data_IF_143491603473
#
_entry.id   IF_143491603473
#
_cell.length_a   1.000
_cell.length_b   1.000
_cell.length_c   1.000
_cell.angle_alpha   90.00
_cell.angle_beta   90.00
_cell.angle_gamma   90.00
#
_symmetry.space_group_name_H-M   'P 1'
#
loop_
_entity.id
_entity.type
_entity.pdbx_description
1 polymer ?
#
# COMPACT_ATOMS: atom_id res chain seq x y z
N UNK A 1 -11.16 -7.62 -9.07
CA UNK A 1 -11.37 -7.92 -10.60
C UNK A 1 -11.19 -7.26 -11.81
N UNK A 2 -10.49 -5.97 -11.93
CA UNK A 2 -9.98 -5.06 -12.41
C UNK A 2 -8.77 -5.28 -12.73
N UNK A 3 -7.83 -5.80 -11.55
CA UNK A 3 -6.28 -5.60 -11.39
C UNK A 3 -5.38 -6.09 -12.51
N UNK A 4 -5.53 -7.44 -13.14
CA UNK A 4 -4.90 -8.15 -13.85
C UNK A 4 -5.24 -7.59 -15.42
N UNK A 5 -6.12 -6.87 -15.77
CA UNK A 5 -6.38 -6.22 -17.08
C UNK A 5 -5.73 -4.53 -17.03
N UNK A 6 -5.76 -4.35 -15.71
CA UNK A 6 -4.88 -2.78 -15.45
C UNK A 6 -3.52 -3.03 -15.61
N UNK A 7 -3.15 -4.23 -15.00
CA UNK A 7 -1.50 -4.92 -14.86
C UNK A 7 -1.18 -5.06 -16.53
N UNK A 8 -2.13 -6.04 -17.32
CA UNK A 8 -1.68 -5.95 -18.69
C UNK A 8 -1.48 -4.97 -19.29
N UNK A 9 -2.63 -3.72 -19.28
CA UNK A 9 -2.68 -2.49 -19.98
C UNK A 9 -1.58 -1.67 -20.23
N UNK A 10 -1.15 -2.24 -18.61
CA UNK A 10 0.00 -0.83 -18.36
C UNK A 10 1.15 -1.42 -18.33
N UNK A 11 1.72 -3.09 -18.66
CA UNK A 11 2.30 -3.95 -18.77
C UNK A 11 3.01 -3.90 -20.29
N UNK A 12 2.01 -3.11 -21.31
CA UNK A 12 1.94 -2.85 -22.88
C UNK A 12 2.59 -1.73 -22.75
N UNK A 13 2.27 -1.09 -21.91
CA UNK A 13 3.03 0.62 -21.61
C UNK A 13 4.35 0.59 -21.19
N UNK A 14 5.08 -0.80 -20.88
CA UNK A 14 5.92 -0.30 -20.31
C UNK A 14 6.17 -0.46 -19.43
N UNK A 15 5.45 -0.77 -18.52
CA UNK A 15 5.62 -0.31 -16.58
C UNK A 15 5.55 -2.20 -16.57
N UNK A 16 6.78 -2.15 -15.82
CA UNK A 16 6.91 -4.05 -15.07
C UNK A 16 5.89 -3.83 -14.18
N UNK A 17 5.13 -5.10 -14.14
CA UNK A 17 3.73 -5.17 -13.14
C UNK A 17 3.92 -7.01 -12.81
N UNK A 18 4.01 -7.04 -11.22
CA UNK A 18 4.05 -8.49 -10.80
C UNK A 18 2.59 -8.35 -10.28
N UNK A 19 1.69 -9.18 -10.39
CA UNK A 19 0.29 -9.96 -10.06
C UNK A 19 0.62 -10.24 -8.89
N UNK A 20 0.11 -10.31 -8.04
CA UNK A 20 0.15 -11.24 -6.14
C UNK A 20 -1.75 -11.35 -6.44
N UNK A 21 -2.20 -12.98 -6.91
CA UNK A 21 -3.47 -13.86 -6.54
C UNK A 21 -3.56 -14.67 -6.09
N UNK A 22 -4.09 -14.41 -4.55
CA UNK A 22 -4.24 -15.31 -3.69
C UNK A 22 -6.06 -15.78 -3.99
N UNK A 23 -6.17 -17.27 -3.16
CA UNK A 23 -6.80 -18.29 -4.14
C UNK A 23 -8.02 -17.89 -3.18
N UNK A 24 -9.05 -17.70 -4.01
CA UNK A 24 -10.55 -17.52 -3.43
C UNK A 24 -10.89 -16.23 -3.63
N UNK A 25 -12.31 -15.93 -3.21
CA UNK A 25 -12.74 -14.52 -3.33
C UNK A 25 -12.60 -13.59 -1.44
N UNK A 26 -12.30 -14.83 -1.08
CA UNK A 26 -12.02 -14.75 0.67
C UNK A 26 -11.17 -13.66 1.38
N UNK A 27 -11.35 -12.84 2.40
CA UNK A 27 -10.63 -12.00 2.58
C UNK A 27 -9.37 -12.45 2.72
N UNK A 28 -8.16 -11.89 2.83
CA UNK A 28 -6.94 -12.03 3.18
C UNK A 28 -6.53 -12.91 4.58
N UNK A 29 -6.98 -12.66 5.41
CA UNK A 29 -7.70 -12.97 7.02
C UNK A 29 -8.95 -13.19 7.52
N UNK A 30 -8.89 -14.88 7.84
CA UNK A 30 -10.45 -14.70 8.26
C UNK A 30 -10.16 -15.18 9.86
N UNK A 31 -10.48 -14.24 10.51
CA UNK A 31 -9.76 -15.04 12.29
C UNK A 31 -9.79 -13.80 13.19
N UNK A 32 -9.57 -14.26 14.47
CA UNK A 32 -9.99 -13.51 15.24
C UNK A 32 -9.36 -12.41 16.09
N UNK A 33 -9.78 -11.02 16.42
CA UNK A 33 -8.85 -9.88 16.73
C UNK A 33 -7.40 -10.63 17.24
N UNK A 34 -7.43 -11.98 18.36
CA UNK A 34 -6.60 -11.56 18.99
C UNK A 34 -5.34 -12.67 18.49
N UNK A 35 -5.90 -13.71 17.62
CA UNK A 35 -5.33 -14.68 16.84
C UNK A 35 -4.71 -13.49 15.99
N UNK A 36 -5.11 -12.74 14.88
CA UNK A 36 -4.25 -12.00 13.86
C UNK A 36 -3.26 -10.73 15.52
N UNK A 37 -3.12 -10.56 16.11
CA UNK A 37 -2.10 -10.08 17.25
C UNK A 37 -1.36 -11.67 17.23
N UNK A 38 -1.44 -12.47 17.39
CA UNK A 38 -0.49 -13.79 17.51
C UNK A 38 0.16 -13.70 16.37
N UNK A 39 -0.31 -13.59 14.79
CA UNK A 39 -0.40 -13.88 13.73
C UNK A 39 1.32 -12.73 13.06
N UNK A 40 0.65 -11.63 13.97
CA UNK A 40 1.45 -10.31 13.49
C UNK A 40 2.85 -10.27 13.88
N UNK A 41 2.90 -10.72 15.34
CA UNK A 41 4.06 -10.57 16.45
C UNK A 41 5.32 -11.52 16.28
N UNK A 42 5.27 -13.17 14.83
CA UNK A 42 6.39 -13.33 14.75
C UNK A 42 7.05 -12.82 13.41
N UNK A 43 8.22 -13.32 12.75
CA UNK A 43 8.36 -13.21 11.55
C UNK A 43 8.57 -13.98 10.68
N UNK A 44 7.22 -13.43 9.37
CA UNK A 44 7.30 -14.55 8.92
C UNK A 44 8.22 -15.63 8.25
N UNK A 45 9.38 -14.88 7.83
CA UNK A 45 10.48 -15.27 7.67
C UNK A 45 10.35 -15.75 6.33
N UNK A 46 11.09 -16.66 5.48
CA UNK A 46 11.65 -16.07 3.63
C UNK A 46 10.23 -17.85 3.51
N UNK A 47 9.66 -17.22 1.95
CA UNK A 47 8.38 -18.16 1.78
C UNK A 47 8.96 -18.07 -0.15
N UNK A 48 9.30 -19.24 -0.38
CA UNK A 48 9.27 -19.31 -1.84
C UNK A 48 8.01 -19.93 -2.49
N UNK A 49 7.52 -18.99 -3.77
CA UNK A 49 6.31 -19.34 -4.03
C UNK A 49 6.85 -19.72 -5.61
N UNK A 50 6.05 -20.13 -6.18
CA UNK A 50 6.02 -20.22 -8.20
C UNK A 50 5.55 -19.29 -8.34
N UNK A 51 6.32 -18.65 -9.18
CA UNK A 51 6.38 -17.61 -10.46
C UNK A 51 6.30 -18.11 -11.82
N UNK A 52 5.64 -18.05 -12.72
CA UNK A 52 5.40 -18.46 -13.91
C UNK A 52 4.48 -17.05 -14.69
N UNK A 53 4.06 -17.43 -15.83
CA UNK A 53 3.08 -16.59 -17.12
C UNK A 53 1.95 -17.36 -16.76
N UNK A 54 0.80 -16.95 -16.51
CA UNK A 54 -0.56 -18.05 -16.67
C UNK A 54 -0.45 -18.90 -17.30
N UNK A 55 -1.35 -19.87 -17.02
CA UNK A 55 -1.47 -20.92 -18.08
C UNK A 55 -2.61 -21.03 -19.13
N UNK A 56 -2.88 -21.67 -19.73
CA UNK A 56 -3.49 -21.13 -20.75
C UNK A 56 -4.92 -21.05 -20.26
N UNK A 57 -5.21 -22.35 -19.68
CA UNK A 57 -6.82 -22.59 -18.67
C UNK A 57 -7.19 -21.06 -17.18
N UNK A 58 -5.82 -21.04 -17.49
CA UNK A 58 -5.47 -19.65 -16.08
C UNK A 58 -6.62 -18.75 -16.91
N UNK A 59 -5.84 -17.80 -17.97
CA UNK A 59 -6.10 -16.87 -18.92
C UNK A 59 -7.44 -17.24 -19.28
N UNK A 60 -7.89 -18.32 -20.06
CA UNK A 60 -9.10 -18.50 -20.45
C UNK A 60 -10.29 -18.38 -19.27
N UNK A 61 -10.18 -18.86 -18.28
CA UNK A 61 -11.13 -19.19 -17.54
C UNK A 61 -11.38 -17.82 -16.85
N UNK A 62 -10.61 -17.02 -16.59
CA UNK A 62 -10.59 -15.51 -16.17
C UNK A 62 -10.68 -14.58 -17.40
N UNK A 63 -10.32 -15.06 -18.87
CA UNK A 63 -11.56 -13.97 -19.99
C UNK A 63 -12.80 -14.64 -19.94
N UNK A 64 -13.22 -15.95 -19.91
CA UNK A 64 -14.72 -16.14 -19.40
C UNK A 64 -15.59 -15.62 -18.30
N UNK A 65 -14.99 -15.51 -16.97
CA UNK A 65 -15.40 -14.77 -15.78
C UNK A 65 -15.49 -13.20 -16.52
N UNK A 66 -14.91 -12.21 -16.79
CA UNK A 66 -15.11 -11.36 -17.21
C UNK A 66 -16.00 -11.08 -18.35
N UNK A 67 -16.13 -12.14 -19.70
CA UNK A 67 -17.29 -11.29 -20.40
C UNK A 67 -18.42 -12.14 -19.75
N UNK A 68 -18.64 -12.22 -18.25
CA UNK A 68 -20.04 -12.62 -18.06
C UNK A 68 -20.95 -13.89 -18.51
N UNK A 69 -20.00 -14.58 -18.84
CA UNK A 69 -20.56 -16.02 -20.07
C UNK A 69 -20.55 -17.03 -18.77
N UNK A 70 -21.86 -17.79 -17.97
CA UNK A 70 -21.95 -18.87 -16.94
C UNK A 70 -21.81 -19.66 -17.51
N UNK A 71 -22.75 -19.60 -18.92
CA UNK A 71 -22.53 -21.49 -19.77
C UNK A 71 -22.04 -20.86 -21.01
N UNK A 72 -20.36 -21.33 -21.36
CA UNK A 72 -20.20 -21.30 -22.65
C UNK A 72 -19.18 -22.72 -22.70
N UNK A 73 -19.97 -23.77 -22.95
CA UNK A 73 -19.12 -24.56 -23.82
C UNK A 73 -18.38 -24.20 -24.75
N UNK A 74 -17.41 -23.83 -25.07
CA UNK A 74 -16.96 -23.55 -26.25
C UNK A 74 -16.62 -25.01 -26.95
N UNK A 75 -16.49 -24.47 -28.25
CA UNK A 75 -16.41 -25.51 -29.42
C UNK A 75 -14.89 -25.49 -29.93
N UNK A 76 -14.52 -26.63 -30.07
CA UNK A 76 -13.06 -26.92 -30.58
C UNK A 76 -12.47 -26.00 -31.16
N UNK A 77 -12.97 -25.22 -32.43
CA UNK A 77 -12.34 -24.13 -32.53
C UNK A 77 -12.55 -22.63 -32.39
N UNK A 78 -13.14 -22.38 -31.43
CA UNK A 78 -13.10 -21.23 -30.36
C UNK A 78 -12.02 -21.07 -29.60
N UNK A 79 -11.60 -22.28 -28.61
CA UNK A 79 -10.90 -22.94 -28.15
C UNK A 79 -9.38 -23.05 -28.75
N UNK A 80 -9.24 -23.53 -29.95
CA UNK A 80 -8.40 -22.95 -31.08
C UNK A 80 -7.82 -21.38 -31.05
N UNK A 81 -8.90 -20.73 -31.36
CA UNK A 81 -8.46 -19.52 -31.72
C UNK A 81 -7.85 -18.59 -30.51
N UNK A 82 -8.89 -18.74 -29.22
CA UNK A 82 -8.25 -18.66 -28.09
C UNK A 82 -6.63 -19.05 -27.68
N UNK A 83 -6.45 -20.28 -27.86
CA UNK A 83 -4.73 -20.81 -27.71
C UNK A 83 -3.83 -19.84 -28.71
N UNK A 84 -4.17 -19.91 -30.07
CA UNK A 84 -3.69 -19.16 -30.99
C UNK A 84 -3.14 -17.60 -29.93
N UNK A 85 -4.15 -16.87 -29.62
CA UNK A 85 -4.30 -15.91 -29.23
C UNK A 85 -3.25 -15.51 -27.74
N UNK A 86 -3.68 -16.32 -26.60
CA UNK A 86 -2.84 -16.43 -26.13
C UNK A 86 -1.05 -16.52 -26.11
N UNK A 87 -0.97 -17.56 -27.10
CA UNK A 87 0.27 -17.94 -27.31
C UNK A 87 1.30 -16.63 -28.06
N UNK A 88 0.55 -16.16 -29.02
CA UNK A 88 1.05 -14.74 -29.76
C UNK A 88 1.02 -13.57 -28.30
N UNK A 89 0.19 -13.49 -26.87
CA UNK A 89 0.14 -12.59 -25.84
C UNK A 89 1.06 -13.09 -24.79
N UNK A 90 1.58 -14.41 -24.72
CA UNK A 90 2.76 -14.95 -23.82
C UNK A 90 3.51 -14.14 -23.25
N UNK A 91 4.44 -13.17 -24.43
CA UNK A 91 5.74 -12.50 -24.26
C UNK A 91 4.96 -11.10 -22.82
N UNK A 92 3.78 -10.81 -23.46
CA UNK A 92 3.33 -9.26 -22.96
C UNK A 92 2.72 -9.71 -21.73
N UNK A 93 2.23 -10.81 -21.25
CA UNK A 93 1.65 -11.20 -20.03
C UNK A 93 2.28 -11.07 -19.26
N UNK A 94 1.34 -10.23 -17.54
CA UNK A 94 2.03 -10.50 -16.57
C UNK A 94 2.86 -11.73 -15.60
N UNK A 95 4.05 -11.50 -15.03
CA UNK A 95 4.30 -12.78 -13.80
C UNK A 95 2.77 -12.83 -13.22
N UNK A 96 2.74 -13.87 -13.09
CA UNK A 96 1.70 -13.94 -11.96
C UNK A 96 2.89 -14.70 -10.98
N UNK A 97 2.27 -14.36 -9.24
CA UNK A 97 2.96 -15.46 -8.43
C UNK A 97 1.74 -15.71 -7.82
N UNK A 98 1.29 -17.23 -7.77
CA UNK A 98 0.46 -18.13 -7.07
C UNK A 98 0.69 -18.90 -6.01
N UNK A 99 0.09 -17.56 -5.06
CA UNK A 99 0.16 -18.11 -3.62
C UNK A 99 -0.89 -18.76 -3.06
N UNK A 100 -0.23 -20.05 -2.71
CA UNK A 100 -0.88 -21.17 -2.09
C UNK A 100 -2.03 -20.59 -0.96
N UNK A 101 -3.33 -21.70 -0.80
CA UNK A 101 -3.92 -21.36 0.52
C UNK A 101 -3.38 -21.22 1.99
N UNK A 102 -2.05 -21.81 1.75
CA UNK A 102 -1.68 -22.26 3.32
C UNK A 102 -0.39 -20.63 3.28
N UNK A 103 -0.33 -20.44 2.24
CA UNK A 103 0.40 -19.01 2.24
C UNK A 103 -0.22 -17.69 2.11
N UNK A 104 -1.26 -17.59 2.05
CA UNK A 104 -2.29 -16.56 3.13
C UNK A 104 -1.89 -15.84 3.76
N UNK A 105 -1.85 -16.84 5.07
CA UNK A 105 -1.45 -15.95 6.40
C UNK A 105 -0.03 -15.66 6.44
N UNK A 106 0.90 -15.98 5.69
CA UNK A 106 2.24 -15.23 5.42
C UNK A 106 1.88 -14.12 4.58
N UNK A 107 1.10 -13.82 3.42
CA UNK A 107 1.26 -12.96 2.41
C UNK A 107 0.76 -11.49 3.18
N UNK A 108 -0.46 -12.09 4.10
CA UNK A 108 -1.19 -11.20 4.87
C UNK A 108 -0.10 -10.58 5.63
N UNK A 109 0.92 -11.12 6.56
CA UNK A 109 1.46 -10.86 7.21
C UNK A 109 2.76 -9.79 7.25
N UNK A 110 3.49 -10.49 5.57
CA UNK A 110 4.29 -9.65 4.92
C UNK A 110 3.54 -7.89 4.49
N UNK A 111 2.37 -7.63 3.85
CA UNK A 111 1.87 -6.61 3.88
C UNK A 111 1.20 -6.10 4.75
N UNK A 112 1.11 -6.06 6.02
CA UNK A 112 0.82 -5.67 7.00
C UNK A 112 2.20 -5.11 8.02
N UNK A 113 2.88 -5.78 7.87
CA UNK A 113 4.41 -5.48 8.56
C UNK A 113 4.95 -3.91 6.94
N UNK A 114 5.03 -4.44 6.03
CA UNK A 114 5.15 -3.17 5.37
C UNK A 114 4.26 -2.08 5.34
N UNK A 115 3.27 -2.20 5.36
CA UNK A 115 2.34 -1.10 5.96
C UNK A 115 2.96 -0.30 7.02
N UNK A 116 2.83 -1.10 8.11
CA UNK A 116 3.49 -0.42 9.26
C UNK A 116 4.49 0.34 9.15
N UNK A 117 5.81 -0.54 7.99
CA UNK A 117 7.27 0.13 7.70
C UNK A 117 7.10 1.71 7.17
N UNK A 118 5.86 1.33 6.30
CA UNK A 118 6.01 2.36 5.24
C UNK A 118 5.12 3.77 5.97
N UNK A 119 4.08 3.66 7.08
CA UNK A 119 3.48 4.70 8.06
C UNK A 119 4.28 5.13 8.92
N UNK A 120 5.16 4.25 9.48
CA UNK A 120 6.33 4.84 10.31
C UNK A 120 7.66 6.03 9.67
N UNK A 121 7.73 5.02 8.44
CA UNK A 121 8.76 6.16 7.80
C UNK A 121 8.07 7.41 6.77
N UNK A 122 6.76 6.93 7.01
CA UNK A 122 6.34 8.66 6.08
C UNK A 122 6.15 9.35 7.48
N UNK A 123 6.14 8.94 8.77
CA UNK A 123 6.22 9.92 9.99
C UNK A 123 7.46 10.77 10.42
N UNK A 124 8.99 9.73 9.55
CA UNK A 124 10.28 10.04 9.33
C UNK A 124 10.63 9.36 10.72
N UNK A 125 9.72 8.45 11.03
CA UNK A 125 10.69 7.35 12.40
C UNK A 125 11.10 6.15 11.46
N UNK A 126 12.64 6.41 11.18
CA UNK A 126 13.02 5.00 10.66
C UNK A 126 13.54 3.91 11.57
N UNK A 127 13.65 4.60 12.63
CA UNK A 127 14.54 3.37 13.74
C UNK A 127 12.94 2.37 14.01
N UNK A 128 12.05 3.11 14.86
CA UNK A 128 10.59 2.26 14.66
C UNK A 128 10.00 1.55 13.52
N UNK A 129 10.18 2.26 12.26
CA UNK A 129 10.46 1.14 11.26
C UNK A 129 10.80 0.16 11.00
N UNK A 130 12.07 0.09 11.04
CA UNK A 130 13.35 -0.94 11.07
C UNK A 130 12.65 -2.41 12.04
N UNK A 131 12.33 -2.22 12.95
CA UNK A 131 11.33 -3.58 13.12
C UNK A 131 10.59 -4.58 12.44
N UNK A 132 9.91 -3.78 11.13
CA UNK A 132 9.52 -4.18 10.39
C UNK A 132 9.71 -4.31 8.80
N UNK A 133 10.99 -4.24 8.70
CA UNK A 133 11.56 -4.11 7.37
C UNK A 133 12.12 -5.58 7.51
N UNK A 134 11.48 -5.96 6.01
CA UNK A 134 11.95 -7.46 5.28
C UNK A 134 13.28 -7.54 5.01
N UNK A 135 13.61 -8.67 5.12
CA UNK A 135 15.31 -9.18 4.61
C UNK A 135 15.30 -8.10 3.32
N UNK A 136 14.43 -8.10 2.26
CA UNK A 136 14.67 -7.79 1.06
C UNK A 136 14.23 -6.38 0.69
N UNK A 137 13.50 -5.96 1.62
CA UNK A 137 13.27 -4.66 1.81
C UNK A 137 14.60 -3.56 2.35
N UNK A 138 15.64 -4.23 3.43
CA UNK A 138 17.10 -4.04 3.64
C UNK A 138 17.64 -3.43 2.52
N UNK A 139 17.43 -4.37 1.44
CA UNK A 139 18.52 -3.60 -0.16
C UNK A 139 18.11 -2.31 -0.68
N UNK A 140 16.74 -1.97 -0.47
CA UNK A 140 15.88 -1.09 -0.73
C UNK A 140 15.61 0.48 -0.15
N UNK A 141 16.80 0.89 0.67
CA UNK A 141 16.60 1.70 1.53
C UNK A 141 16.18 3.07 1.06
N UNK A 142 15.62 3.21 0.25
CA UNK A 142 15.37 4.49 -0.47
C UNK A 142 13.95 4.56 -0.68
N UNK A 143 13.09 5.34 -0.10
CA UNK A 143 11.90 6.08 -0.63
C UNK A 143 12.36 7.44 -1.30
N UNK A 144 11.90 7.60 -2.94
CA UNK A 144 12.35 8.63 -3.50
C UNK A 144 12.10 9.99 -2.60
N UNK A 145 11.15 10.31 -1.72
CA UNK A 145 10.92 11.29 -0.55
C UNK A 145 12.19 11.73 0.12
N UNK A 146 13.44 10.51 0.63
CA UNK A 146 14.31 10.36 1.99
C UNK A 146 15.62 11.34 0.67
N UNK A 147 15.48 11.54 -0.70
CA UNK A 147 16.34 12.20 -1.35
C UNK A 147 16.46 13.57 -0.99
N UNK A 148 15.56 13.87 -0.47
CA UNK A 148 14.97 15.46 -0.83
C UNK A 148 15.91 16.49 0.14
N UNK A 149 16.50 16.26 0.63
CA UNK A 149 17.38 17.09 1.69
C UNK A 149 18.54 17.72 1.00
N UNK A 150 18.58 18.97 0.17
CA UNK A 150 19.08 20.12 0.10
C UNK A 150 19.63 20.79 1.38
N UNK A 151 20.62 21.52 1.71
CA UNK A 151 20.99 22.60 2.56
C UNK A 151 19.99 23.59 3.11
N UNK A 152 19.10 24.20 2.47
CA UNK A 152 18.20 24.45 2.60
C UNK A 152 16.80 24.20 3.72
N UNK A 153 16.81 23.01 4.15
CA UNK A 153 15.50 21.87 4.46
C UNK A 153 16.30 22.58 6.17
N UNK A 154 15.73 22.73 6.94
CA UNK A 154 15.39 22.72 8.60
C UNK A 154 14.99 21.16 8.99
N UNK A 155 14.77 20.62 9.13
CA UNK A 155 14.19 19.22 10.22
C UNK A 155 13.92 19.11 11.38
N UNK A 156 12.54 18.72 11.72
CA UNK A 156 12.44 18.84 13.06
C UNK A 156 11.77 17.27 13.25
N UNK A 157 12.61 16.50 13.39
CA UNK A 157 12.23 14.89 13.46
C UNK A 157 11.36 14.39 14.57
N UNK A 158 11.01 15.18 15.32
CA UNK A 158 9.40 15.21 16.13
C UNK A 158 8.80 16.30 16.49
N UNK A 159 7.65 16.49 15.54
CA UNK A 159 6.70 17.27 15.63
C UNK A 159 5.63 16.85 16.32
N UNK A 160 4.72 17.86 17.01
CA UNK A 160 3.41 17.32 16.85
C UNK A 160 2.86 18.33 16.21
N UNK A 161 1.41 17.94 15.92
CA UNK A 161 0.53 19.01 14.87
C UNK A 161 -0.63 18.30 15.32
N UNK A 162 -1.75 19.39 15.47
CA UNK A 162 -3.36 19.40 15.41
C UNK A 162 -3.64 19.13 13.75
N UNK A 163 -4.17 18.36 13.27
CA UNK A 163 -4.82 18.62 12.09
C UNK A 163 -6.64 18.33 12.25
N UNK A 164 -7.47 19.14 12.61
CA UNK A 164 -8.65 19.55 12.93
C UNK A 164 -8.85 18.91 14.99
N UNK A 165 -9.40 18.19 15.02
CA UNK A 165 -9.92 17.37 16.30
C UNK A 165 -8.36 16.70 16.54
N UNK A 166 -7.65 15.89 15.75
CA UNK A 166 -7.00 14.95 15.66
C UNK A 166 -5.31 15.41 15.91
N UNK A 167 -4.69 14.33 16.29
CA UNK A 167 -3.26 14.86 17.41
C UNK A 167 -2.10 14.19 16.35
N UNK A 168 -1.70 14.64 15.78
CA UNK A 168 -0.31 13.95 14.51
C UNK A 168 1.06 13.75 15.15
N UNK A 169 1.97 12.84 14.97
CA UNK A 169 3.45 12.80 15.20
C UNK A 169 3.73 12.63 13.94
N UNK A 170 4.82 13.42 14.09
CA UNK A 170 5.92 13.01 12.50
C UNK A 170 6.59 14.27 12.28
N UNK A 171 7.19 15.00 11.35
CA UNK A 171 8.29 15.67 10.98
C UNK A 171 7.92 16.44 10.13
N UNK A 172 8.78 18.16 10.20
CA UNK A 172 8.14 19.57 9.85
C UNK A 172 9.21 19.69 8.97
N UNK A 173 9.30 20.13 8.11
CA UNK A 173 9.59 20.81 6.98
C UNK A 173 9.63 22.36 6.89
N UNK A 174 10.42 23.21 6.50
CA UNK A 174 10.26 24.22 6.39
C UNK A 174 11.09 24.82 5.21
N UNK A 175 10.67 25.30 4.03
CA UNK A 175 10.85 26.35 3.01
C UNK A 175 11.06 27.72 2.91
N UNK A 176 11.75 28.82 2.89
CA UNK A 176 12.25 30.23 2.43
C UNK A 176 11.09 30.29 0.97
N UNK A 177 10.34 30.77 1.15
CA UNK A 177 10.09 31.56 -0.50
C UNK A 177 10.40 32.73 -0.74
N UNK A 178 10.71 33.18 -1.94
CA UNK A 178 10.81 34.13 -2.67
C UNK A 178 10.62 35.67 -2.02
N UNK A 179 9.53 35.66 -1.55
CA UNK A 179 8.68 37.25 -1.23
C UNK A 179 8.72 36.83 0.23
N UNK A 180 10.16 36.23 1.05
CA UNK A 180 9.90 36.25 2.88
C UNK A 180 8.98 35.47 3.20
N UNK A 181 7.69 34.77 2.93
CA UNK A 181 7.28 33.65 3.52
C UNK A 181 8.10 32.76 3.36
N UNK A 182 7.60 31.63 4.23
CA UNK A 182 8.34 30.27 4.33
C UNK A 182 7.28 29.27 4.14
N UNK A 183 7.43 28.28 2.87
CA UNK A 183 6.61 27.19 3.11
C UNK A 183 6.89 25.88 4.01
N UNK A 184 5.60 25.57 4.56
CA UNK A 184 5.68 24.70 5.81
C UNK A 184 4.89 23.67 5.47
N UNK A 185 5.60 22.27 5.42
CA UNK A 185 5.28 20.87 5.00
C UNK A 185 5.22 19.75 6.72
N UNK A 186 4.10 19.31 6.74
CA UNK A 186 4.17 18.48 7.79
C UNK A 186 3.50 16.99 7.51
N UNK A 187 4.13 16.08 7.63
CA UNK A 187 4.01 14.67 7.38
C UNK A 187 4.25 14.04 8.63
N UNK A 188 2.77 13.06 9.32
CA UNK A 188 2.80 12.43 10.28
C UNK A 188 1.83 11.26 10.46
N UNK A 189 1.83 10.90 11.63
CA UNK A 189 0.52 9.73 11.29
C UNK A 189 0.10 10.29 13.05
N UNK A 190 -1.39 9.77 13.00
CA UNK A 190 -2.05 10.15 14.62
C UNK A 190 -1.17 9.41 14.91
N UNK A 191 -1.50 10.38 16.24
CA UNK A 191 -0.81 9.89 17.65
C UNK A 191 -1.12 8.32 18.53
N UNK A 192 -2.04 8.33 18.85
CA UNK A 192 -2.65 6.68 19.27
C UNK A 192 -1.90 5.55 18.22
N UNK A 193 -2.40 5.87 16.88
CA UNK A 193 -2.11 5.02 15.85
C UNK A 193 0.04 4.76 15.73
N UNK A 194 0.56 6.14 15.61
CA UNK A 194 1.68 6.27 15.27
C UNK A 194 2.26 5.43 17.20
N UNK A 195 2.15 4.99 18.09
CA UNK A 195 1.97 4.78 19.55
C UNK A 195 1.84 3.06 19.27
N UNK A 196 1.16 2.60 18.49
CA UNK A 196 0.89 1.30 18.11
C UNK A 196 1.87 0.77 17.73
N UNK A 197 2.07 1.56 16.46
CA UNK A 197 2.85 1.11 15.85
C UNK A 197 4.35 1.42 16.37
N UNK A 198 4.86 1.81 16.89
CA UNK A 198 5.89 2.28 17.72
C UNK A 198 6.38 0.80 18.54
N UNK A 199 5.51 0.27 19.27
CA UNK A 199 5.68 -0.48 20.08
C UNK A 199 5.23 -2.08 19.57
N UNK A 200 4.74 -1.85 18.22
CA UNK A 200 4.66 -3.33 17.61
C UNK A 200 3.51 -3.85 17.34
N UNK A 201 2.79 -3.23 17.95
CA UNK A 201 1.14 -3.50 17.88
C UNK A 201 0.21 -3.48 16.82
N UNK A 202 1.16 -3.91 15.25
CA UNK A 202 0.41 -3.70 14.61
C UNK A 202 -0.96 -3.61 14.07
N UNK A 203 -1.83 -4.84 14.67
CA UNK A 203 -2.92 -5.36 14.99
C UNK A 203 -4.19 -4.22 15.47
N UNK A 204 -3.39 -3.42 16.76
CA UNK A 204 -4.17 -2.71 17.55
C UNK A 204 -4.43 -1.11 16.53
N UNK A 205 -3.11 -1.17 15.46
CA UNK A 205 -3.42 -0.42 14.68
C UNK A 205 -4.22 0.01 13.45
N UNK A 206 -4.33 -1.76 12.92
CA UNK A 206 -5.52 -1.92 11.96
C UNK A 206 -6.96 -1.69 12.28
N UNK A 207 -7.24 -1.89 13.74
CA UNK A 207 -8.39 -1.73 14.57
C UNK A 207 -8.79 -0.81 14.60
N UNK A 208 -7.68 0.42 14.74
CA UNK A 208 -8.08 2.22 14.77
C UNK A 208 -7.81 2.74 13.66
N UNK A 209 -7.27 2.42 12.25
CA UNK A 209 -7.12 2.61 11.43
C UNK A 209 -8.82 2.33 10.56
N UNK A 210 -9.39 0.92 11.24
CA UNK A 210 -10.85 0.83 10.72
C UNK A 210 -11.78 1.87 11.04
N UNK A 211 -11.80 2.12 12.75
CA UNK A 211 -12.61 2.83 13.20
C UNK A 211 -12.84 4.03 13.11
N UNK A 212 -11.44 4.44 12.90
CA UNK A 212 -11.24 5.63 12.30
C UNK A 212 -10.97 6.37 10.99
N UNK A 213 -11.07 4.95 10.18
CA UNK A 213 -12.03 5.79 8.35
C UNK A 213 -13.11 6.57 8.12
N UNK A 214 -14.61 6.20 8.79
CA UNK A 214 -15.38 7.44 8.61
C UNK A 214 -15.18 8.19 8.92
N UNK A 215 -14.47 8.69 10.27
CA UNK A 215 -14.22 10.10 10.90
C UNK A 215 -13.20 10.77 9.87
N UNK A 216 -12.20 10.44 9.10
CA UNK A 216 -11.41 11.09 8.16
C UNK A 216 -11.58 11.19 7.14
N UNK A 217 -12.80 10.44 6.83
CA UNK A 217 -14.03 10.59 5.15
C UNK A 217 -14.19 11.90 6.00
N UNK A 218 -14.67 12.49 6.42
CA UNK A 218 -15.14 13.96 7.29
C UNK A 218 -14.23 15.32 7.47
N UNK A 219 -12.83 14.98 7.15
CA UNK A 219 -12.04 15.45 7.61
C UNK A 219 -11.77 16.27 5.79
N UNK A 220 -12.09 17.80 5.84
CA UNK A 220 -12.54 18.52 4.45
C UNK A 220 -10.60 18.54 4.01
N UNK A 221 -10.69 17.79 3.11
CA UNK A 221 -9.70 18.07 2.41
C UNK A 221 -9.20 18.91 1.48
N UNK A 222 -7.99 19.40 0.35
CA UNK A 222 -7.93 20.12 -0.03
C UNK A 222 -7.20 21.70 0.25
N UNK A 223 -7.12 22.55 -0.29
CA UNK A 223 -6.85 24.15 -0.30
C UNK A 223 -8.18 24.70 -0.05
N UNK A 224 -9.70 24.48 -0.19
CA UNK A 224 -10.49 25.56 -0.98
C UNK A 224 -11.28 25.39 0.72
N UNK A 225 -10.76 24.63 1.70
CA UNK A 225 -11.74 24.26 2.51
C UNK A 225 -10.46 24.48 3.94
N UNK A 226 -9.56 24.79 4.04
CA UNK A 226 -8.20 24.84 4.72
C UNK A 226 -7.76 26.04 4.95
N UNK A 227 -8.44 27.51 4.89
CA UNK A 227 -7.96 28.36 4.87
C UNK A 227 -7.49 28.81 3.02
N UNK A 228 -7.13 29.88 3.19
CA UNK A 228 -6.30 30.41 2.21
C UNK A 228 -5.19 30.79 1.17
N UNK A 229 -4.61 29.32 2.32
CA UNK A 229 -2.94 29.28 2.71
C UNK A 229 -2.50 27.98 3.09
N UNK A 230 -3.66 27.17 2.92
CA UNK A 230 -2.95 25.64 3.56
C UNK A 230 -4.28 24.59 3.32
N UNK A 231 -3.16 23.48 2.73
CA UNK A 231 -3.74 22.64 2.42
C UNK A 231 -3.78 21.21 3.20
N UNK A 232 -4.37 20.32 3.63
CA UNK A 232 -5.10 18.99 4.17
C UNK A 232 -5.38 17.77 3.71
N UNK A 233 -4.04 16.90 3.91
CA UNK A 233 -4.69 15.69 3.58
C UNK A 233 -4.99 14.49 5.09
N UNK A 234 -5.75 13.73 4.72
CA UNK A 234 -5.77 12.50 5.73
C UNK A 234 -5.67 11.42 5.36
N UNK A 235 -5.15 10.19 5.47
CA UNK A 235 -5.20 9.15 4.78
C UNK A 235 -6.14 8.32 5.24
N UNK A 236 -6.65 7.14 5.00
CA UNK A 236 -7.51 5.86 5.41
C UNK A 236 -6.56 4.99 6.48
N UNK A 237 -5.25 5.21 6.82
CA UNK A 237 -4.18 4.63 7.49
C UNK A 237 -3.83 5.13 8.48
N UNK A 238 -4.42 6.63 8.72
CA UNK A 238 -4.11 7.36 9.88
C UNK A 238 -2.78 8.37 9.50
N UNK A 239 -2.33 8.29 8.77
CA UNK A 239 -1.32 9.08 7.95
C UNK A 239 -1.83 10.77 7.67
N UNK A 240 -1.13 12.02 8.06
CA UNK A 240 -1.71 13.02 7.76
C UNK A 240 -0.54 13.71 6.77
N UNK A 241 -1.00 15.07 5.59
CA UNK A 241 -0.05 15.68 5.39
C UNK A 241 -0.62 17.26 5.29
N UNK A 242 0.09 18.04 5.95
CA UNK A 242 -0.50 19.62 6.22
C UNK A 242 0.74 20.76 5.07
N UNK A 243 0.27 21.08 4.09
CA UNK A 243 0.86 22.05 3.73
C UNK A 243 0.57 23.42 3.82
N UNK A 244 1.16 24.66 4.15
CA UNK A 244 0.69 26.07 4.63
C UNK A 244 2.02 26.87 3.86
N UNK A 245 1.82 27.82 3.67
CA UNK A 245 2.81 28.98 3.78
C UNK A 245 2.41 30.05 4.65
N UNK A 246 3.05 30.20 5.43
CA UNK A 246 3.42 31.25 6.79
C UNK A 246 4.32 32.62 6.30
#
# INVERSE_FOLDING_TARGET
MPSLIVASRLSTAGVSIDVLDPPGNDDLWEGEPEELDALLSDDPGPQQWTSGKPTFEQFYARQQEHLGSVEFEPNDAELTAARAEYEASLGELPIIFQVPEDGKKWLFRILARNAAHSVLRFAGDNTSASQFTSPRIADYQHLPLDDLAPDWQTFTVSSESNIDSHRFVGVKYSMPLPNGASLEIFRGVEKGMYENLREGRISAYMRRAHRLRDAWASVATGAATSGPHQAVSVGSDGTGLRIRVV
#
